data_IF_379808913954
#
_entry.id   IF_379808913954
#
_cell.length_a   1.000
_cell.length_b   1.000
_cell.length_c   1.000
_cell.angle_alpha   90.00
_cell.angle_beta   90.00
_cell.angle_gamma   90.00
#
_symmetry.space_group_name_H-M   'P 1'
#
loop_
_entity.id
_entity.type
_entity.pdbx_description
1 polymer ?
#
# COMPACT_ATOMS: atom_id res chain seq x y z
N UNK A 1 -7.89 -0.11 -1.32
CA UNK A 1 -8.15 1.41 -0.59
C UNK A 1 -7.01 1.76 0.72
N UNK A 2 -6.83 3.02 0.29
CA UNK A 2 -6.20 3.42 1.41
C UNK A 2 -6.40 4.13 2.15
N UNK A 3 -6.38 4.57 3.63
CA UNK A 3 -6.34 6.22 4.51
C UNK A 3 -5.26 6.12 4.86
N UNK A 4 -4.62 7.38 5.05
CA UNK A 4 -3.52 7.87 5.79
C UNK A 4 -2.60 6.88 6.64
N UNK A 5 -3.17 6.55 7.36
CA UNK A 5 -2.66 5.32 8.69
C UNK A 5 -2.82 3.60 8.17
N UNK A 6 -3.38 3.62 7.10
CA UNK A 6 -4.47 1.92 6.68
C UNK A 6 -4.30 1.95 5.43
N UNK A 7 -3.72 0.34 5.21
CA UNK A 7 -3.71 0.13 3.70
C UNK A 7 -4.76 -1.07 4.02
N UNK A 8 -5.78 -1.00 3.15
CA UNK A 8 -6.07 -2.15 2.92
C UNK A 8 -6.53 -2.51 1.59
N UNK A 9 -6.16 -4.07 1.52
CA UNK A 9 -5.66 -5.28 0.98
C UNK A 9 -7.41 -5.86 0.59
N UNK A 10 -7.49 -6.20 -0.86
CA UNK A 10 -8.31 -7.29 -0.84
C UNK A 10 -8.24 -8.26 -2.22
N UNK A 11 -8.45 -9.40 -1.90
CA UNK A 11 -8.40 -10.47 -2.76
C UNK A 11 -9.10 -10.99 -2.79
N UNK A 12 -10.39 -11.51 -3.87
CA UNK A 12 -11.52 -11.92 -3.79
C UNK A 12 -12.11 -11.78 -2.43
N UNK A 13 -12.55 -12.87 -1.48
CA UNK A 13 -13.33 -12.74 -0.53
C UNK A 13 -12.01 -12.45 0.85
N UNK A 14 -11.00 -11.89 0.64
CA UNK A 14 -9.77 -11.80 1.87
C UNK A 14 -9.78 -10.58 1.93
N UNK A 15 -10.08 -9.88 3.09
CA UNK A 15 -9.95 -8.88 3.20
C UNK A 15 -8.86 -8.68 4.55
N UNK A 16 -7.43 -7.45 4.22
CA UNK A 16 -7.04 -7.54 5.30
C UNK A 16 -6.66 -5.90 5.21
N UNK A 17 -6.84 -5.27 6.71
CA UNK A 17 -6.40 -4.22 7.46
C UNK A 17 -5.04 -4.15 7.34
N UNK A 18 -4.24 -3.30 7.20
CA UNK A 18 -2.73 -3.11 7.65
C UNK A 18 -2.12 -1.46 8.54
N UNK A 19 -2.29 -1.80 9.47
CA UNK A 19 -2.13 -0.29 10.13
C UNK A 19 -0.52 0.50 9.70
N UNK A 20 -0.16 1.23 9.18
CA UNK A 20 0.99 1.75 8.30
C UNK A 20 1.38 2.65 9.18
N UNK A 21 2.92 2.69 9.39
CA UNK A 21 3.86 3.30 10.12
C UNK A 21 3.64 4.77 9.60
N UNK A 22 4.14 5.68 10.82
CA UNK A 22 4.15 6.80 10.77
C UNK A 22 5.10 7.10 9.34
N UNK A 23 6.35 7.16 8.92
CA UNK A 23 6.74 7.08 8.25
C UNK A 23 6.62 7.14 6.86
N UNK A 24 5.68 5.98 6.64
CA UNK A 24 4.72 6.15 5.39
C UNK A 24 3.13 6.75 5.49
N UNK A 25 2.43 7.70 6.21
CA UNK A 25 1.32 8.20 5.94
C UNK A 25 1.34 9.19 5.36
N UNK A 26 2.53 10.10 4.48
CA UNK A 26 2.62 11.13 3.87
C UNK A 26 3.04 10.91 2.43
N UNK A 27 3.50 9.53 2.38
CA UNK A 27 4.06 8.96 1.13
C UNK A 27 2.94 8.38 0.08
N UNK A 28 2.97 8.60 -1.48
CA UNK A 28 2.15 7.63 -2.22
C UNK A 28 2.32 6.52 -2.50
N UNK A 29 1.56 5.55 -3.35
CA UNK A 29 1.41 4.60 -3.98
C UNK A 29 2.10 4.84 -4.90
N UNK A 30 3.18 4.56 -5.12
CA UNK A 30 4.46 4.36 -6.76
C UNK A 30 3.67 3.24 -7.37
N UNK A 31 3.55 2.24 -6.88
CA UNK A 31 3.40 0.84 -7.72
C UNK A 31 3.26 -0.12 -6.73
N UNK A 32 2.49 -1.18 -7.25
CA UNK A 32 2.41 -2.26 -6.22
C UNK A 32 2.52 -3.57 -7.84
N UNK A 33 3.16 -4.24 -7.52
CA UNK A 33 3.29 -5.74 -7.96
C UNK A 33 3.57 -6.83 -7.24
N UNK A 34 2.75 -7.76 -7.92
CA UNK A 34 2.69 -9.26 -7.28
C UNK A 34 4.38 -10.03 -7.88
N UNK A 35 5.13 -10.34 -6.84
CA UNK A 35 6.41 -10.99 -7.47
C UNK A 35 6.76 -12.20 -6.74
N UNK A 36 6.94 -13.31 -7.13
CA UNK A 36 6.54 -14.70 -6.74
C UNK A 36 5.11 -14.68 -6.22
N UNK A 37 5.34 -15.06 -4.97
CA UNK A 37 4.33 -14.98 -3.81
C UNK A 37 3.75 -14.04 -3.44
N UNK A 38 4.76 -12.47 -2.89
CA UNK A 38 4.59 -11.39 -2.34
C UNK A 38 3.91 -10.28 -2.86
N UNK A 39 3.24 -9.49 -2.49
CA UNK A 39 2.34 -8.52 -3.23
C UNK A 39 3.64 -7.03 -2.12
N UNK A 40 4.43 -7.00 -3.34
CA UNK A 40 5.64 -5.49 -2.77
C UNK A 40 4.53 -4.21 -3.67
N UNK A 41 4.94 -3.30 -2.63
CA UNK A 41 3.85 -1.74 -2.63
C UNK A 41 4.96 -1.01 -2.35
N UNK A 42 5.34 0.12 -3.21
CA UNK A 42 6.54 0.60 -3.47
C UNK A 42 5.67 2.21 -2.95
N UNK A 43 5.84 2.88 -1.93
CA UNK A 43 6.08 3.88 -1.56
C UNK A 43 7.02 4.92 -1.71
N UNK A 44 5.88 6.26 -2.26
CA UNK A 44 7.51 7.60 -2.75
C UNK A 44 6.71 8.99 -2.02
N UNK A 45 7.59 10.02 -2.07
CA UNK A 45 7.54 11.28 -1.74
C UNK A 45 6.94 11.70 -2.98
N UNK A 46 6.97 11.68 -4.04
CA UNK A 46 6.64 11.87 -5.32
C UNK A 46 5.47 11.04 -6.17
N UNK A 47 4.69 11.11 -6.13
CA UNK A 47 3.47 10.68 -6.66
C UNK A 47 3.78 11.03 -8.03
N UNK A 48 4.44 10.91 -9.13
CA UNK A 48 4.36 11.40 -10.63
C UNK A 48 3.01 11.92 -11.04
N UNK A 49 2.89 13.03 -11.13
CA UNK A 49 1.45 13.81 -12.09
C UNK A 49 0.56 12.56 -12.76
#
# INVERSE_FOLDING_TARGET
YRSRDELTLRVGPYRRNIVLPYALWDLEIADARFEQSALNIQFTKDAKP
#
